data_IF_457693565568
#
_entry.id   IF_457693565568
#
_cell.length_a   1.000
_cell.length_b   1.000
_cell.length_c   1.000
_cell.angle_alpha   90.00
_cell.angle_beta   90.00
_cell.angle_gamma   90.00
#
_symmetry.space_group_name_H-M   'P 1'
#
loop_
_entity.id
_entity.type
_entity.pdbx_description
1 polymer ?
#
# COMPACT_ATOMS: atom_id res chain seq x y z
N UNK A 1 -8.60 -4.57 1.83
CA UNK A 1 -8.28 -3.64 1.08
C UNK A 1 -7.58 -2.43 1.30
N UNK A 2 -9.02 -1.66 1.72
CA UNK A 2 -9.07 -0.31 2.42
C UNK A 2 -10.06 0.13 3.76
N UNK A 3 -9.24 0.93 4.13
CA UNK A 3 -9.92 1.26 5.70
C UNK A 3 -10.12 2.80 5.49
N UNK A 4 -10.77 3.37 6.14
CA UNK A 4 -10.98 4.79 6.70
C UNK A 4 -11.59 5.46 8.00
N UNK A 5 -11.24 6.38 8.87
CA UNK A 5 -11.48 7.02 9.62
C UNK A 5 -11.59 7.96 9.74
N UNK A 6 -12.90 8.46 10.39
CA UNK A 6 -12.94 10.03 10.56
C UNK A 6 -13.06 10.36 11.95
N UNK A 7 -12.38 11.31 12.54
CA UNK A 7 -11.46 11.35 13.22
C UNK A 7 -10.65 13.11 13.77
N UNK A 8 -11.04 13.60 14.75
CA UNK A 8 -10.65 14.81 15.35
C UNK A 8 -9.15 15.06 16.01
N UNK A 9 -8.75 13.70 16.45
CA UNK A 9 -8.44 13.10 17.31
C UNK A 9 -6.67 12.42 16.66
N UNK A 10 -5.84 12.96 16.61
CA UNK A 10 -4.04 12.88 16.06
C UNK A 10 -3.79 11.50 16.45
N UNK A 11 -4.05 11.40 18.21
CA UNK A 11 -3.79 9.60 18.07
C UNK A 11 -4.06 8.97 17.98
N UNK A 12 -5.30 8.78 17.74
CA UNK A 12 -6.51 8.01 17.13
C UNK A 12 -6.56 7.75 15.77
N UNK A 13 -6.05 8.25 14.85
CA UNK A 13 -5.96 8.22 13.27
C UNK A 13 -4.27 7.28 13.39
N UNK A 14 -3.28 7.92 13.86
CA UNK A 14 -1.87 6.60 13.98
C UNK A 14 -2.48 5.71 14.43
N UNK A 15 -2.78 5.51 15.75
CA UNK A 15 -2.74 3.76 16.21
C UNK A 15 -3.57 3.33 15.45
N UNK A 16 -5.00 3.75 14.88
CA UNK A 16 -5.26 3.54 13.69
C UNK A 16 -4.73 2.76 12.22
N UNK A 17 -3.79 3.55 12.11
CA UNK A 17 -2.71 3.31 10.75
C UNK A 17 -1.66 2.14 11.28
N UNK A 18 -1.41 2.03 12.89
CA UNK A 18 -0.51 1.07 12.92
C UNK A 18 -1.21 -0.78 13.10
N UNK A 19 -2.88 -0.58 13.97
CA UNK A 19 -3.10 -1.36 14.43
C UNK A 19 -4.16 -2.20 13.42
N UNK A 20 -4.70 -1.28 12.31
CA UNK A 20 -5.59 -2.07 11.34
C UNK A 20 -4.89 -2.50 10.25
N UNK A 21 -5.43 -3.92 10.15
CA UNK A 21 -4.61 -4.60 8.89
C UNK A 21 -5.56 -4.01 7.59
N UNK A 22 -5.10 -3.31 6.67
CA UNK A 22 -5.57 -2.60 5.52
C UNK A 22 -4.34 -2.11 4.53
N UNK A 23 -4.56 -2.45 3.45
CA UNK A 23 -3.75 -1.78 2.65
C UNK A 23 -3.61 -0.28 2.14
N UNK A 24 -4.59 0.20 2.40
CA UNK A 24 -4.52 1.81 2.64
C UNK A 24 -5.10 2.26 3.72
N UNK A 25 -4.57 3.19 4.39
CA UNK A 25 -5.46 3.60 5.67
C UNK A 25 -5.50 5.16 5.37
N UNK A 26 -6.79 5.39 4.93
CA UNK A 26 -7.66 6.97 5.02
C UNK A 26 -7.75 7.86 6.22
N UNK A 27 -7.75 8.63 6.79
CA UNK A 27 -7.72 9.37 7.61
C UNK A 27 -8.68 10.65 6.72
N UNK A 28 -10.16 10.70 7.28
CA UNK A 28 -10.81 12.19 6.80
C UNK A 28 -11.00 12.02 5.89
N UNK A 29 -11.37 11.13 4.79
CA UNK A 29 -11.42 10.93 3.36
C UNK A 29 -11.79 9.48 2.57
N UNK A 30 -12.00 9.59 1.95
CA UNK A 30 -12.44 8.56 0.86
C UNK A 30 -11.88 8.88 -0.68
N UNK A 31 -10.92 7.78 -1.46
CA UNK A 31 -10.34 8.20 -2.60
C UNK A 31 -9.34 9.10 -2.91
N UNK A 32 -8.83 9.47 -1.98
CA UNK A 32 -8.00 10.61 -1.97
C UNK A 32 -6.88 9.60 -1.76
N UNK A 33 -6.01 9.63 -2.94
CA UNK A 33 -4.68 8.35 -3.23
C UNK A 33 -3.91 9.54 -4.10
N UNK A 34 -2.59 9.01 -4.27
CA UNK A 34 -1.80 9.15 -5.41
C UNK A 34 -1.54 8.16 -6.16
N UNK A 35 -1.35 7.62 -7.42
CA UNK A 35 -1.13 6.78 -8.33
C UNK A 35 0.28 6.36 -8.20
N UNK A 36 1.35 7.28 -7.35
CA UNK A 36 2.56 6.61 -7.44
C UNK A 36 2.81 5.88 -6.06
N UNK A 37 1.60 5.93 -4.98
CA UNK A 37 1.86 4.45 -3.82
C UNK A 37 1.49 3.70 -3.94
N UNK A 38 1.81 2.49 -3.17
CA UNK A 38 1.14 1.58 -3.61
C UNK A 38 -0.03 1.32 -3.08
N UNK A 39 -0.74 0.64 -3.40
CA UNK A 39 -2.25 -0.48 -3.56
C UNK A 39 -2.03 -1.30 -3.72
N UNK A 40 -3.17 -2.16 -2.47
CA UNK A 40 -3.44 -3.63 -2.96
C UNK A 40 -3.83 -4.11 -1.26
N UNK A 41 -4.43 -4.92 -1.47
CA UNK A 41 -5.26 -5.50 -0.25
C UNK A 41 -4.15 -6.56 0.72
N UNK A 42 -4.39 -6.85 2.09
CA UNK A 42 -4.09 -7.40 2.58
C UNK A 42 -4.98 -8.64 2.90
N UNK A 43 -4.24 -10.33 3.69
CA UNK A 43 -4.90 -11.03 4.12
C UNK A 43 -5.96 -11.67 2.26
N UNK A 44 -7.43 -11.77 2.73
CA UNK A 44 -8.12 -11.97 1.94
C UNK A 44 -8.34 -11.08 0.74
N UNK A 45 -8.14 -10.06 1.02
CA UNK A 45 -8.55 -8.54 0.04
C UNK A 45 -7.47 -8.78 -1.15
N UNK A 46 -6.29 -9.90 -1.47
CA UNK A 46 -5.35 -9.56 -2.11
C UNK A 46 -4.05 -10.03 -1.93
N UNK A 47 -3.53 -10.30 -2.88
CA UNK A 47 -1.60 -10.08 -2.68
C UNK A 47 -1.21 -8.90 -3.73
N UNK A 48 0.26 -8.73 -3.13
CA UNK A 48 0.75 -8.05 -3.85
C UNK A 48 0.62 -6.31 -3.60
N UNK A 49 1.20 -5.67 -4.86
CA UNK A 49 0.89 -4.46 -4.65
C UNK A 49 0.70 -3.68 -6.12
N UNK A 50 -0.10 -2.80 -6.34
CA UNK A 50 0.47 -2.49 -7.63
C UNK A 50 0.18 -0.30 -7.37
N UNK A 51 1.01 0.32 -8.57
CA UNK A 51 1.43 1.80 -8.21
C UNK A 51 2.27 1.87 -7.97
N UNK A 52 3.13 2.76 -8.32
CA UNK A 52 4.71 3.45 -7.42
C UNK A 52 5.75 2.31 -8.24
N UNK A 53 6.73 1.99 -7.50
CA UNK A 53 7.98 1.27 -7.84
C UNK A 53 7.38 -0.07 -7.08
N UNK A 54 6.54 -0.61 -6.06
CA UNK A 54 6.29 -1.72 -5.84
C UNK A 54 5.27 -2.68 -6.80
N UNK A 55 4.52 -1.73 -7.71
CA UNK A 55 4.40 -2.95 -8.59
C UNK A 55 5.57 -2.99 -9.90
N UNK A 56 6.64 -2.74 -9.44
CA UNK A 56 7.58 -3.78 -10.58
C UNK A 56 8.43 -4.87 -9.81
N UNK A 57 8.44 -5.12 -8.59
CA UNK A 57 8.65 -6.39 -7.52
C UNK A 57 7.53 -7.15 -7.59
N UNK A 58 6.37 -6.66 -7.87
CA UNK A 58 5.46 -7.44 -7.98
C UNK A 58 5.10 -8.20 -9.03
N UNK A 59 5.43 -7.38 -10.59
CA UNK A 59 4.65 -7.80 -11.86
C UNK A 59 6.11 -7.96 -13.22
N UNK A 60 7.39 -8.02 -12.33
CA UNK A 60 8.37 -8.48 -12.65
C UNK A 60 9.38 -9.39 -11.76
N UNK A 61 10.48 -9.93 -12.67
CA UNK A 61 11.52 -10.91 -11.69
C UNK A 61 12.53 -10.18 -12.42
N UNK A 62 13.50 -10.33 -11.35
CA UNK A 62 14.99 -9.59 -11.31
C UNK A 62 15.98 -10.94 -11.81
N UNK A 63 16.66 -11.03 -13.14
CA UNK A 63 17.38 -11.48 -13.49
C UNK A 63 18.70 -10.56 -13.67
N UNK A 64 19.59 -11.66 -12.95
CA UNK A 64 21.77 -10.96 -12.97
C UNK A 64 22.57 -11.76 -14.36
N UNK A 65 22.87 -10.40 -15.11
CA UNK A 65 23.23 -10.96 -16.38
C UNK A 65 24.61 -10.83 -16.56
N UNK A 66 25.56 -11.46 -16.21
CA UNK A 66 27.06 -11.30 -16.21
C UNK A 66 27.64 -11.81 -17.61
N UNK A 67 27.96 -10.87 -17.99
CA UNK A 67 29.35 -11.20 -19.40
C UNK A 67 30.36 -10.50 -19.43
N UNK A 68 31.24 -11.43 -20.04
CA UNK A 68 32.91 -11.74 -19.80
C UNK A 68 33.13 -11.56 -21.00
N UNK A 69 33.70 -10.62 -22.06
CA UNK A 69 34.16 -10.51 -22.96
C UNK A 69 35.91 -10.57 -23.32
#
# INVERSE_FOLDING_TARGET
>A
LASSVWTSDLKRAHRGAKDVHAGIWGVNCWLLRDLRTPFGGVKSSGVGREGGFEAFDFFTEPKNVCIRY
#
